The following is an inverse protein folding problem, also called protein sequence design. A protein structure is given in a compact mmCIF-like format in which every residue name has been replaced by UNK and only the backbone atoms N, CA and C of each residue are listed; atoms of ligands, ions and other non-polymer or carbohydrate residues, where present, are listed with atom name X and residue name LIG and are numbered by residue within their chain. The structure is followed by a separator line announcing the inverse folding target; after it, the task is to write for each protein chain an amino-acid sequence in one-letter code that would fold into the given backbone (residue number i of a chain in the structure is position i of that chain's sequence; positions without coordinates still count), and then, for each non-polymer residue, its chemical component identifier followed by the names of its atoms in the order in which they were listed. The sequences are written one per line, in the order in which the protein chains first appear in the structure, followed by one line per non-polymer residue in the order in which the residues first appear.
data_IF_560984489895
#
_entry.id   IF_560984489895
#
_cell.length_a   1.000
_cell.length_b   1.000
_cell.length_c   1.000
_cell.angle_alpha   90.00
_cell.angle_beta   90.00
_cell.angle_gamma   90.00
#
_symmetry.space_group_name_H-M   'P 1'
#
loop_
_entity.id
_entity.type
_entity.pdbx_description
1 polymer ?
#
# COMPACT_ATOMS: atom_id res chain seq x y z
N UNK A 1 -6.06 -9.72 17.66
CA UNK A 1 -6.33 -9.46 16.71
C UNK A 1 -4.66 -9.51 16.08
N UNK A 2 -5.10 -10.70 15.12
CA UNK A 2 -3.75 -10.97 14.42
C UNK A 2 -3.23 -10.25 13.12
N UNK A 3 -2.80 -9.07 13.36
CA UNK A 3 -2.15 -7.98 12.68
C UNK A 3 -0.79 -8.80 11.60
N UNK A 4 -1.69 -9.11 9.98
CA UNK A 4 -1.20 -9.97 9.43
C UNK A 4 0.54 -9.10 9.17
N UNK A 5 1.42 -10.46 9.15
CA UNK A 5 3.09 -10.04 9.70
C UNK A 5 2.80 -8.98 8.08
N UNK A 6 3.42 -7.96 7.51
CA UNK A 6 3.87 -7.64 6.41
C UNK A 6 4.80 -8.89 5.80
N UNK A 7 4.30 -8.69 4.16
CA UNK A 7 5.15 -10.01 3.57
C UNK A 7 6.32 -9.23 3.01
N UNK A 8 6.26 -8.26 2.84
CA UNK A 8 7.55 -7.25 2.21
C UNK A 8 7.27 -5.63 2.37
N UNK A 9 7.95 -4.96 1.61
CA UNK A 9 8.04 -3.80 1.83
C UNK A 9 6.77 -2.94 1.41
N UNK A 10 6.24 -3.71 0.18
CA UNK A 10 4.98 -3.16 -0.15
C UNK A 10 3.74 -2.85 0.81
N UNK A 11 3.53 -3.86 1.96
CA UNK A 11 2.77 -3.77 2.87
C UNK A 11 2.92 -2.96 3.84
N UNK A 12 4.55 -2.52 4.15
CA UNK A 12 4.88 -1.77 5.14
C UNK A 12 4.80 -0.36 4.96
N UNK A 13 4.79 0.17 3.50
CA UNK A 13 4.07 1.51 2.99
C UNK A 13 3.02 1.47 3.08
N UNK A 14 2.09 0.75 2.86
CA UNK A 14 0.87 0.57 3.19
C UNK A 14 0.32 0.78 4.37
N UNK A 15 0.34 0.31 5.35
CA UNK A 15 0.47 0.36 6.74
C UNK A 15 0.70 1.80 7.04
N UNK A 16 2.39 2.01 7.01
CA UNK A 16 2.62 3.84 7.16
C UNK A 16 1.42 4.81 6.17
N UNK A 17 1.27 4.24 5.29
CA UNK A 17 0.44 5.38 4.83
C UNK A 17 -0.77 5.15 4.91
N UNK A 18 -1.16 4.42 5.56
CA UNK A 18 -2.91 4.23 6.65
C UNK A 18 -2.93 4.84 7.63
N UNK A 19 -1.92 4.65 8.53
CA UNK A 19 -1.32 5.32 9.78
C UNK A 19 -1.01 6.63 9.77
N UNK A 20 -1.01 6.89 9.22
CA UNK A 20 -0.08 8.91 8.61
C UNK A 20 -1.33 9.28 8.43
N UNK A 21 -2.42 9.03 7.31
CA UNK A 21 -3.64 9.35 7.01
C UNK A 21 -3.52 9.58 5.13
N UNK A 22 -2.31 9.21 4.94
CA UNK A 22 -2.12 9.75 3.22
C UNK A 22 -2.54 9.38 2.02
N UNK A 23 -3.28 7.88 2.52
CA UNK A 23 -4.08 6.62 1.65
C UNK A 23 -5.24 7.51 1.76
N UNK A 24 -5.79 8.17 2.76
CA UNK A 24 -7.17 9.11 2.40
C UNK A 24 -7.08 10.19 1.33
N UNK A 25 -5.96 10.82 1.32
CA UNK A 25 -5.76 11.50 0.73
C UNK A 25 -5.43 11.63 -0.51
N UNK A 26 -4.66 10.51 -1.24
CA UNK A 26 -4.26 9.79 -2.40
C UNK A 26 -5.46 9.34 -3.34
N UNK A 27 -6.25 8.09 -1.83
CA UNK A 27 -7.62 8.12 -3.30
C UNK A 27 -8.30 9.22 -3.01
N UNK A 28 -8.74 9.86 -2.59
CA UNK A 28 -9.55 10.98 -2.45
C UNK A 28 -9.31 11.95 -4.36
N UNK A 29 -8.31 12.20 -4.31
CA UNK A 29 -7.50 12.88 -5.67
C UNK A 29 -7.41 11.72 -6.70
N UNK A 30 -6.92 10.36 -6.70
CA UNK A 30 -7.72 9.98 -7.60
C UNK A 30 -8.82 9.80 -7.71
N UNK A 31 -9.89 9.34 -7.01
CA UNK A 31 -11.33 9.34 -7.30
C UNK A 31 -11.74 10.48 -8.24
N UNK A 32 -11.31 11.69 -7.66
CA UNK A 32 -11.49 13.60 -8.34
C UNK A 32 -10.70 13.10 -9.95
N UNK A 33 -9.85 12.40 -10.12
CA UNK A 33 -9.19 12.58 -11.22
C UNK A 33 -9.75 11.40 -12.19
N UNK A 34 -10.88 10.45 -11.47
CA UNK A 34 -11.14 9.33 -12.50
C UNK A 34 -10.03 8.78 -12.88
N UNK A 35 -9.00 8.19 -12.20
CA UNK A 35 -7.64 8.04 -12.03
C UNK A 35 -7.90 6.68 -11.26
N UNK A 36 -7.67 5.56 -11.86
CA UNK A 36 -6.79 4.08 -10.48
C UNK A 36 -5.53 4.97 -10.04
N UNK A 37 -5.45 4.37 -9.27
CA UNK A 37 -4.26 4.28 -8.33
C UNK A 37 -3.62 3.53 -8.29
N UNK A 38 -3.84 2.10 -8.96
CA UNK A 38 -3.04 1.06 -8.81
C UNK A 38 -2.65 0.37 -8.08
N UNK A 39 -2.97 1.07 -6.75
CA UNK A 39 -2.50 1.30 -4.97
C UNK A 39 -2.04 -0.43 -5.06
N UNK A 40 -2.96 -1.26 -4.83
CA UNK A 40 -2.86 -2.58 -4.47
C UNK A 40 -1.82 -3.13 -5.48
N UNK A 41 -1.86 -3.41 -6.51
CA UNK A 41 -0.75 -3.76 -7.73
C UNK A 41 1.21 -3.08 -7.17
N UNK A 42 0.84 -1.86 -6.56
CA UNK A 42 2.09 -1.30 -7.19
C UNK A 42 2.88 -1.89 -5.70
N UNK A 43 1.74 -2.23 -4.52
CA UNK A 43 2.08 -2.60 -2.89
C UNK A 43 2.84 -4.29 -3.51
N UNK A 44 1.65 -4.94 -4.37
CA UNK A 44 2.28 -6.32 -4.67
C UNK A 44 3.33 -6.44 -5.69
N UNK A 45 3.57 -5.96 -6.31
CA UNK A 45 4.67 -5.75 -6.94
C UNK A 45 5.91 -5.20 -5.61
N UNK A 46 5.96 -4.07 -5.05
CA UNK A 46 7.29 -4.22 -4.12
C UNK A 46 7.13 -4.94 -3.28
N UNK A 47 6.38 -5.93 -2.34
CA UNK A 47 6.45 -7.33 -1.68
C UNK A 47 7.01 -8.01 -3.02
N UNK A 48 6.99 -8.53 -3.69
CA UNK A 48 7.61 -9.02 -4.89
C UNK A 48 9.16 -8.97 -4.84
N UNK A 49 9.23 -7.66 -5.27
CA UNK A 49 10.51 -7.02 -5.62
C UNK A 49 11.32 -7.33 -3.84
N UNK A 50 11.14 -6.85 -3.00
CA UNK A 50 11.57 -6.83 -1.57
C UNK A 50 10.58 -7.64 -0.77
N UNK A 51 10.68 -8.76 -0.57
CA UNK A 51 9.80 -9.58 0.13
C UNK A 51 10.86 -9.76 1.45
N UNK A 52 10.22 -9.94 3.13
CA UNK A 52 11.12 -9.75 4.26
C UNK A 52 11.02 -11.21 4.49
N UNK A 53 10.06 -12.09 3.99
CA UNK A 53 10.39 -13.66 3.74
C UNK A 53 10.65 -14.30 2.75
N UNK A 54 11.78 -15.40 2.66
CA UNK A 54 12.37 -15.54 1.01
C UNK A 54 11.30 -17.11 1.22
#
# INVERSE_FOLDING_TARGET
MYKMKSRGLGDDIEKFTKFTGIKKAVDVVAEKLNKDCGCTERRDGLNRMFPYKK
#
